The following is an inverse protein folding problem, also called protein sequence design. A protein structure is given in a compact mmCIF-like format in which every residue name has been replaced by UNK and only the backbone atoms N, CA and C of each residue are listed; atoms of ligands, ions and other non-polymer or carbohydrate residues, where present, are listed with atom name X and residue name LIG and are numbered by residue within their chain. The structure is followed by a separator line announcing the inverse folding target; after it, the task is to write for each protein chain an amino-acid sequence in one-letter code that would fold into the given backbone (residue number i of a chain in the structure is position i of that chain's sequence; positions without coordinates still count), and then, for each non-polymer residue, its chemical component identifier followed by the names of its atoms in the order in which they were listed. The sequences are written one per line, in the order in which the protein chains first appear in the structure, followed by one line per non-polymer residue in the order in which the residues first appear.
data_IF_152490169163
#
_entry.id   IF_152490169163
#
_cell.length_a   1.000
_cell.length_b   1.000
_cell.length_c   1.000
_cell.angle_alpha   90.00
_cell.angle_beta   90.00
_cell.angle_gamma   90.00
#
_symmetry.space_group_name_H-M   'P 1'
#
loop_
_entity.id
_entity.type
_entity.pdbx_description
1 polymer ?
#
# COMPACT_ATOMS: atom_id res chain seq x y z
N UNK A 1 26.00 -11.48 -8.46
CA UNK A 1 24.43 -11.58 -8.62
C UNK A 1 23.75 -12.21 -7.44
N UNK A 2 23.46 -11.13 -6.74
CA UNK A 2 22.58 -11.81 -5.32
C UNK A 2 21.25 -11.64 -5.92
N UNK A 3 20.98 -12.86 -5.56
CA UNK A 3 19.09 -13.10 -5.38
C UNK A 3 18.51 -13.14 -4.34
N UNK A 4 18.45 -11.95 -3.85
CA UNK A 4 18.00 -11.06 -2.70
C UNK A 4 16.50 -11.65 -2.55
N UNK A 5 15.65 -12.66 -2.77
CA UNK A 5 14.33 -13.17 -2.58
C UNK A 5 14.54 -13.61 -0.95
N UNK A 6 13.74 -12.44 -0.41
CA UNK A 6 13.43 -12.54 1.19
C UNK A 6 12.45 -13.45 0.79
N UNK A 7 12.54 -14.95 1.34
CA UNK A 7 11.82 -16.03 1.65
C UNK A 7 10.71 -16.28 2.91
N UNK A 8 9.82 -16.09 3.25
CA UNK A 8 9.59 -15.99 4.12
C UNK A 8 8.96 -17.44 4.57
N UNK A 9 10.08 -18.53 5.29
CA UNK A 9 9.58 -19.96 5.85
C UNK A 9 8.62 -20.17 6.49
N UNK A 10 7.38 -21.05 6.18
CA UNK A 10 6.70 -21.05 7.23
C UNK A 10 5.39 -21.78 6.89
N UNK A 11 4.88 -21.47 5.72
CA UNK A 11 3.46 -21.69 5.19
C UNK A 11 3.14 -22.77 4.39
N UNK A 12 2.35 -23.87 4.31
CA UNK A 12 1.80 -24.78 3.57
C UNK A 12 1.97 -24.71 1.93
N UNK A 13 2.84 -25.24 1.36
CA UNK A 13 3.46 -24.70 0.26
C UNK A 13 2.35 -25.07 -1.51
N UNK A 14 1.40 -25.07 -1.20
CA UNK A 14 0.81 -26.05 -2.06
C UNK A 14 0.03 -24.55 -2.96
N UNK A 15 0.19 -23.45 -2.85
CA UNK A 15 -0.53 -22.37 -3.58
C UNK A 15 0.40 -20.73 -2.84
N UNK A 16 1.60 -20.87 -2.59
CA UNK A 16 2.81 -19.69 -2.08
C UNK A 16 2.28 -18.60 -3.83
N UNK A 17 0.97 -17.59 -3.85
CA UNK A 17 1.12 -16.48 -5.02
C UNK A 17 1.89 -15.66 -4.28
N UNK A 18 3.17 -15.44 -4.80
CA UNK A 18 4.30 -14.49 -4.58
C UNK A 18 4.06 -13.19 -5.74
N UNK A 19 3.37 -12.20 -4.49
CA UNK A 19 3.42 -10.94 -4.90
C UNK A 19 4.59 -10.02 -5.00
N UNK A 20 5.02 -9.15 -6.43
CA UNK A 20 6.63 -8.52 -6.37
C UNK A 20 5.79 -7.23 -6.57
N UNK A 21 6.93 -6.33 -5.73
CA UNK A 21 7.15 -4.69 -6.23
C UNK A 21 7.80 -4.48 -7.43
N UNK A 22 7.49 -4.28 -9.04
CA UNK A 22 8.29 -4.07 -10.07
C UNK A 22 7.80 -2.61 -10.60
N UNK A 23 8.50 -2.10 -11.48
CA UNK A 23 8.99 -0.92 -11.86
C UNK A 23 9.37 0.22 -11.03
N UNK A 24 10.68 0.18 -10.54
CA UNK A 24 11.19 1.40 -9.73
C UNK A 24 11.81 2.39 -10.67
N UNK A 25 11.83 2.70 -12.09
CA UNK A 25 12.16 3.53 -12.66
C UNK A 25 11.76 4.68 -12.03
N UNK A 26 10.64 4.95 -11.54
CA UNK A 26 10.49 6.58 -10.62
C UNK A 26 11.05 6.59 -9.12
N UNK A 27 11.46 5.35 -8.33
CA UNK A 27 12.11 5.64 -7.55
C UNK A 27 12.88 6.61 -6.94
N UNK A 28 13.03 7.13 -6.06
CA UNK A 28 13.48 7.72 -5.53
C UNK A 28 13.98 8.12 -3.94
N UNK A 29 15.35 8.26 -3.73
CA UNK A 29 16.07 7.89 -2.56
C UNK A 29 15.70 9.40 -1.52
N UNK A 30 15.12 8.72 -0.57
CA UNK A 30 14.72 9.85 0.68
C UNK A 30 15.85 10.07 1.70
N UNK A 31 16.58 11.32 2.00
CA UNK A 31 17.13 11.60 2.95
C UNK A 31 16.74 11.73 4.19
N UNK A 32 15.43 11.81 4.16
CA UNK A 32 15.01 12.12 5.62
C UNK A 32 13.33 11.71 5.28
N UNK A 33 13.20 11.09 6.11
CA UNK A 33 11.27 10.28 5.78
C UNK A 33 10.65 11.58 6.03
N UNK A 34 10.29 12.54 6.46
CA UNK A 34 9.83 14.05 6.25
C UNK A 34 10.21 14.92 5.05
N UNK A 35 11.19 14.11 3.89
CA UNK A 35 10.96 15.16 3.02
C UNK A 35 9.60 15.12 1.63
N UNK A 36 9.06 15.89 1.31
CA UNK A 36 8.13 15.87 0.32
C UNK A 36 8.83 16.13 -1.05
N UNK A 37 7.99 15.61 -2.04
CA UNK A 37 8.50 15.57 -3.32
C UNK A 37 7.70 15.92 -4.38
N UNK A 38 7.84 16.65 -5.71
CA UNK A 38 6.54 16.21 -6.33
C UNK A 38 6.72 14.89 -6.73
N UNK A 39 5.12 14.37 -7.29
CA UNK A 39 4.61 13.28 -7.98
C UNK A 39 4.13 13.46 -9.61
N UNK A 40 4.79 13.13 -10.34
CA UNK A 40 4.69 13.51 -11.59
C UNK A 40 3.35 12.71 -12.31
N UNK A 41 3.80 10.93 -12.07
CA UNK A 41 3.35 9.97 -13.00
C UNK A 41 2.96 9.30 -12.06
N UNK A 42 1.80 9.17 -12.10
CA UNK A 42 0.96 7.83 -10.68
C UNK A 42 -0.01 7.73 -11.70
N UNK A 43 -0.53 6.49 -11.68
CA UNK A 43 -2.28 5.50 -12.62
C UNK A 43 -3.29 6.55 -11.77
N UNK A 44 -3.24 6.00 -10.27
CA UNK A 44 -3.99 6.85 -9.42
C UNK A 44 -3.92 7.67 -7.93
N UNK A 45 -4.56 8.98 -8.83
CA UNK A 45 -3.41 9.87 -7.71
C UNK A 45 -4.38 10.02 -6.40
N UNK A 46 -4.33 9.91 -5.14
CA UNK A 46 -4.40 10.37 -3.82
C UNK A 46 -5.36 11.98 -3.98
N UNK A 47 -6.07 12.49 -3.17
CA UNK A 47 -6.64 13.67 -3.22
C UNK A 47 -5.48 14.72 -3.43
N UNK A 48 -4.49 14.85 -2.56
CA UNK A 48 -3.72 15.75 -2.15
C UNK A 48 -2.72 15.60 -3.08
N UNK A 49 -3.01 14.83 -4.38
CA UNK A 49 -1.73 15.11 -5.42
C UNK A 49 -2.66 15.40 -6.76
N UNK A 50 -4.18 15.57 -6.77
CA UNK A 50 -5.19 16.47 -7.31
C UNK A 50 -5.35 17.83 -6.76
N UNK A 51 -4.82 18.11 -5.69
CA UNK A 51 -5.33 19.49 -5.30
C UNK A 51 -4.18 20.14 -5.41
N UNK A 52 -2.69 19.77 -5.40
CA UNK A 52 -1.75 20.39 -5.61
C UNK A 52 -0.75 19.79 -6.79
N UNK A 53 -1.52 19.82 -8.04
CA UNK A 53 -0.81 19.30 -9.25
C UNK A 53 0.66 19.39 -9.47
N UNK A 54 1.27 20.86 -8.80
CA UNK A 54 2.34 21.17 -8.69
C UNK A 54 3.11 21.47 -7.48
N UNK A 55 2.48 20.85 -6.50
CA UNK A 55 2.85 20.91 -4.97
C UNK A 55 3.86 19.94 -4.67
N UNK A 56 4.85 19.81 -3.02
CA UNK A 56 5.37 18.88 -2.95
C UNK A 56 4.28 17.88 -1.68
N UNK A 57 4.23 16.51 -1.91
CA UNK A 57 3.57 15.99 -1.08
C UNK A 57 4.39 14.97 0.01
N UNK A 58 3.63 14.55 0.80
CA UNK A 58 4.40 13.30 1.14
C UNK A 58 4.67 11.81 0.47
N UNK A 59 5.42 11.39 -0.06
CA UNK A 59 5.38 10.63 -0.62
C UNK A 59 5.36 8.54 -0.24
N UNK A 60 5.85 8.79 1.50
CA UNK A 60 5.55 7.78 1.91
C UNK A 60 3.49 7.51 2.09
N UNK A 61 3.09 8.80 2.18
CA UNK A 61 1.05 8.81 2.66
C UNK A 61 0.79 8.33 0.98
N UNK A 62 1.48 8.68 -0.02
CA UNK A 62 0.92 8.65 -1.63
C UNK A 62 1.35 7.05 -2.02
N UNK A 63 2.24 6.52 -1.10
CA UNK A 63 2.64 4.87 -1.79
C UNK A 63 1.41 4.14 -0.64
N UNK A 64 1.21 4.79 0.49
CA UNK A 64 0.46 3.93 1.55
C UNK A 64 -1.33 3.82 0.98
N UNK A 65 -2.13 5.23 0.53
CA UNK A 65 -2.90 5.31 -0.56
C UNK A 65 -2.87 4.42 -1.44
N UNK A 66 -1.72 4.33 -2.54
CA UNK A 66 -1.66 3.66 -3.44
C UNK A 66 -1.90 1.90 -2.92
N UNK A 67 -1.20 1.19 -2.05
CA UNK A 67 -1.29 0.00 -1.86
C UNK A 67 -2.79 -0.37 -1.40
N UNK A 68 -3.77 0.92 -0.37
CA UNK A 68 -4.76 0.70 0.01
C UNK A 68 -5.84 0.03 -1.12
N UNK A 69 -5.90 1.39 -2.58
CA UNK A 69 -6.48 1.43 -3.51
C UNK A 69 -6.22 -0.06 -4.34
N UNK A 70 -5.00 -0.51 -4.05
CA UNK A 70 -4.59 -1.93 -4.32
C UNK A 70 -5.17 -3.18 -4.05
N UNK A 71 -5.52 -2.93 -2.49
CA UNK A 71 -6.21 -3.91 -1.69
C UNK A 71 -7.87 -3.83 -2.03
N UNK A 72 -8.07 -2.86 -1.78
CA UNK A 72 -9.58 -2.13 -2.19
C UNK A 72 -10.07 -2.78 -3.17
N UNK A 73 -9.62 -2.48 -4.14
CA UNK A 73 -9.89 -2.94 -5.60
C UNK A 73 -9.73 -4.72 -5.92
N UNK A 74 -9.01 -5.04 -5.51
CA UNK A 74 -8.62 -6.57 -5.61
C UNK A 74 -9.72 -7.41 -4.37
N UNK A 75 -9.97 -6.93 -4.02
CA UNK A 75 -11.05 -6.88 -2.49
C UNK A 75 -12.76 -7.06 -3.46
N UNK A 76 -12.46 -5.44 -2.95
CA UNK A 76 -14.12 -5.45 -3.97
C UNK A 76 -14.85 -6.57 -5.52
N UNK A 77 -13.47 -6.59 -6.32
CA UNK A 77 -13.72 -7.58 -7.36
C UNK A 77 -14.07 -9.17 -6.99
N UNK A 78 -12.63 -9.42 -6.41
CA UNK A 78 -12.94 -11.07 -5.92
C UNK A 78 -13.88 -11.40 -4.72
N UNK A 79 -14.11 -10.75 -3.45
CA UNK A 79 -14.86 -10.78 -2.39
C UNK A 79 -15.80 -10.21 -2.10
N UNK A 80 -16.47 -8.82 -3.11
CA UNK A 80 -17.31 -7.83 -2.78
C UNK A 80 -17.15 -7.72 -0.74
N UNK A 81 -18.18 -6.86 -0.58
CA UNK A 81 -17.73 -7.10 1.17
C UNK A 81 -17.79 -7.73 2.32
N UNK A 82 -17.73 -9.11 1.62
CA UNK A 82 -17.30 -10.10 2.68
C UNK A 82 -15.77 -9.82 3.21
N UNK A 83 -14.93 -9.25 2.89
CA UNK A 83 -13.89 -9.22 3.50
C UNK A 83 -13.88 -8.16 4.71
N UNK A 84 -14.69 -7.84 5.22
CA UNK A 84 -15.06 -6.61 6.07
C UNK A 84 -13.44 -6.31 6.99
N UNK A 85 -12.57 -7.14 7.16
CA UNK A 85 -11.44 -6.40 7.86
C UNK A 85 -10.64 -6.13 6.92
N UNK A 86 -10.35 -6.49 5.94
CA UNK A 86 -9.64 -6.00 4.80
C UNK A 86 -10.02 -4.53 3.86
N UNK A 87 -11.19 -4.64 3.99
CA UNK A 87 -11.97 -3.13 3.30
C UNK A 87 -11.66 -2.14 4.63
N UNK A 88 -12.00 -2.22 5.75
CA UNK A 88 -11.50 -1.14 7.30
C UNK A 88 -9.88 -1.46 7.00
N UNK A 89 -9.10 -2.00 6.60
CA UNK A 89 -7.46 -1.57 6.45
C UNK A 89 -7.39 -0.77 5.20
N UNK A 90 -8.05 -1.20 4.60
CA UNK A 90 -7.83 -0.55 2.85
C UNK A 90 -8.43 1.17 3.03
N UNK A 91 -9.64 1.18 3.66
CA UNK A 91 -10.50 2.48 3.98
C UNK A 91 -9.47 3.01 4.81
N UNK A 92 -8.76 2.63 6.08
CA UNK A 92 -7.94 3.23 7.07
C UNK A 92 -6.36 3.85 5.97
N UNK A 93 -6.00 3.26 4.88
CA UNK A 93 -5.16 3.75 4.13
C UNK A 93 -5.04 4.26 3.02
N UNK A 94 -6.84 4.66 2.32
CA UNK A 94 -7.00 5.25 1.70
C UNK A 94 -7.70 6.42 2.05
N UNK A 95 -7.25 7.06 3.75
CA UNK A 95 -7.73 8.13 4.11
C UNK A 95 -7.74 9.88 3.42
N UNK A 96 -8.48 10.52 2.98
CA UNK A 96 -8.29 12.13 2.34
C UNK A 96 -6.90 12.48 3.21
N UNK A 97 -7.30 12.34 4.49
CA UNK A 97 -5.70 13.30 4.93
C UNK A 97 -4.76 12.04 5.19
N UNK A 98 -3.32 12.88 4.48
CA UNK A 98 -1.98 12.32 4.15
C UNK A 98 -1.83 11.74 5.62
N UNK A 99 -2.27 12.55 6.37
CA UNK A 99 -1.39 12.46 8.26
C UNK A 99 -2.64 11.51 9.10
N UNK A 100 -3.54 11.52 8.60
CA UNK A 100 -4.36 10.30 8.87
C UNK A 100 -3.87 8.58 8.57
N UNK A 101 -3.56 8.49 7.37
CA UNK A 101 -2.97 7.32 6.73
C UNK A 101 -1.84 6.31 8.24
N UNK A 102 -2.23 5.16 7.94
CA UNK A 102 -1.19 4.18 8.51
C UNK A 102 0.36 4.58 8.44
N UNK A 103 1.30 4.50 8.99
CA UNK A 103 2.84 4.04 8.56
C UNK A 103 2.46 2.64 7.74
N UNK A 104 3.52 1.97 7.17
CA UNK A 104 3.50 0.76 6.76
C UNK A 104 3.46 0.08 7.84
N UNK A 105 4.05 -0.31 8.53
CA UNK A 105 4.21 -0.97 9.78
C UNK A 105 3.15 -0.99 9.97
N UNK A 106 2.53 -0.24 10.85
CA UNK A 106 0.86 0.22 11.38
C UNK A 106 0.41 -0.79 11.05
N UNK A 107 0.01 -0.83 9.57
CA UNK A 107 -0.87 -1.07 8.31
C UNK A 107 -0.33 -2.83 8.35
N UNK A 108 0.92 -3.27 8.25
CA UNK A 108 1.21 -4.52 8.30
C UNK A 108 0.94 -5.24 9.53
N UNK A 109 0.94 -4.54 11.09
CA UNK A 109 0.49 -4.66 12.27
C UNK A 109 -0.85 -5.00 11.93
N UNK A 110 -1.82 -4.42 11.72
CA UNK A 110 -3.07 -4.18 11.55
C UNK A 110 -3.55 -5.97 10.70
N UNK A 111 -2.99 -5.64 9.92
CA UNK A 111 -2.78 -7.19 8.78
C UNK A 111 -2.92 -8.07 9.45
N UNK A 112 -1.72 -8.21 10.40
CA UNK A 112 -1.80 -9.74 11.15
C UNK A 112 -1.95 -9.76 12.20
N UNK A 113 -2.43 -8.91 13.00
CA UNK A 113 -3.51 -9.18 13.96
C UNK A 113 -5.05 -9.60 14.12
N UNK A 114 -5.20 -9.24 12.74
CA UNK A 114 -6.98 -9.43 12.02
C UNK A 114 -6.76 -11.04 11.78
N UNK A 115 -7.69 -11.50 12.73
CA UNK A 115 -7.73 -13.35 11.76
C UNK A 115 -8.85 -13.23 10.70
N UNK A 116 -7.94 -13.01 9.34
CA UNK A 116 -8.96 -13.05 8.65
C UNK A 116 -9.55 -15.07 8.59
N UNK A 117 -10.70 -14.54 8.38
CA UNK A 117 -11.72 -15.91 8.89
C UNK A 117 -11.19 -16.50 7.00
N UNK A 118 -11.06 -17.52 6.50
CA UNK A 118 -10.30 -18.21 5.53
C UNK A 118 -12.52 -18.26 5.15
N UNK A 119 -12.98 -17.72 4.26
CA UNK A 119 -13.66 -18.00 3.77
C UNK A 119 -13.73 -19.22 2.53
#
# INVERSE_FOLDING_TARGET
MCDDRLSIEGADTSYIRHHYFIDFQSFCRFEKIASKCKIDAIARRPPEVHSQPDGEVNPFAVDIWQVGFVIHSSITREFGDSCRELVELSDWMMQSDPEARPSAAAALKFYREHRWRRV
#
